data_IF_942952139307
#
_entry.id   IF_942952139307
#
_cell.length_a   1.000
_cell.length_b   1.000
_cell.length_c   1.000
_cell.angle_alpha   90.00
_cell.angle_beta   90.00
_cell.angle_gamma   90.00
#
_symmetry.space_group_name_H-M   'P 1'
#
loop_
_entity.id
_entity.type
_entity.pdbx_description
1 polymer ?
#
# COMPACT_ATOMS: atom_id res chain seq x y z
N UNK A 1 4.44 24.01 -2.67
CA UNK A 1 4.41 22.76 -3.38
C UNK A 1 3.59 23.06 -4.50
N UNK A 2 3.90 21.80 -5.36
CA UNK A 2 3.59 21.72 -6.59
C UNK A 2 2.08 20.90 -6.83
N UNK A 3 1.20 21.74 -7.33
CA UNK A 3 0.03 21.00 -8.16
C UNK A 3 0.35 19.97 -9.13
N UNK A 4 -0.22 18.78 -9.00
CA UNK A 4 -0.28 18.04 -9.91
C UNK A 4 -1.98 17.54 -10.71
N UNK A 5 -2.09 17.47 -11.89
CA UNK A 5 -3.28 17.14 -12.49
C UNK A 5 -3.02 15.23 -11.95
N UNK A 6 -4.21 15.09 -11.67
CA UNK A 6 -4.64 13.68 -10.87
C UNK A 6 -4.37 12.39 -11.89
N UNK A 7 -4.27 12.67 -13.12
CA UNK A 7 -3.92 11.48 -14.16
C UNK A 7 -2.20 11.35 -14.03
N UNK A 8 -1.65 12.44 -14.00
CA UNK A 8 -0.12 12.11 -14.59
C UNK A 8 0.14 11.58 -12.86
N UNK A 9 -0.53 12.31 -11.56
CA UNK A 9 -0.10 11.94 -10.34
C UNK A 9 -0.38 10.44 -9.87
N UNK A 10 -2.04 9.76 -10.58
CA UNK A 10 -2.01 8.46 -10.44
C UNK A 10 -0.98 7.27 -10.96
N UNK A 11 -0.53 8.05 -12.20
CA UNK A 11 0.45 7.45 -13.28
C UNK A 11 2.12 7.38 -12.44
N UNK A 12 2.51 8.43 -11.54
CA UNK A 12 3.39 8.97 -11.37
C UNK A 12 3.40 7.62 -10.04
N UNK A 13 2.59 7.53 -9.12
CA UNK A 13 2.46 7.02 -8.08
C UNK A 13 2.37 5.26 -8.24
N UNK A 14 1.53 4.86 -8.87
CA UNK A 14 1.76 3.62 -9.57
C UNK A 14 3.23 3.30 -10.04
N UNK A 15 4.43 4.17 -10.68
CA UNK A 15 5.14 4.20 -11.04
C UNK A 15 6.72 3.88 -9.96
N UNK A 16 6.43 4.88 -8.97
CA UNK A 16 7.31 4.99 -8.30
C UNK A 16 7.31 6.26 -6.68
N UNK A 17 5.79 5.69 -6.35
CA UNK A 17 4.76 6.13 -5.33
C UNK A 17 5.46 5.41 -4.28
N UNK A 18 5.23 6.27 -3.34
CA UNK A 18 6.14 6.10 -2.22
C UNK A 18 4.89 5.81 -0.60
N UNK A 19 3.98 7.24 -1.00
CA UNK A 19 2.59 7.40 -0.23
C UNK A 19 1.84 8.22 -0.21
N UNK A 20 0.74 8.01 0.09
CA UNK A 20 -0.15 9.20 -0.35
C UNK A 20 -0.93 9.61 1.07
N UNK A 21 -1.28 10.80 1.62
CA UNK A 21 -1.72 11.25 2.87
C UNK A 21 -2.88 12.20 2.37
N UNK A 22 -3.63 12.61 3.26
CA UNK A 22 -4.74 13.83 3.12
C UNK A 22 -3.94 14.67 3.42
N UNK A 23 -4.24 15.98 3.49
CA UNK A 23 -3.87 17.54 3.52
C UNK A 23 -4.70 18.68 3.03
N UNK A 24 -4.71 19.30 3.48
CA UNK A 24 -5.19 21.10 2.89
C UNK A 24 -4.29 21.96 2.57
N UNK A 25 -4.52 22.73 1.49
CA UNK A 25 -3.72 23.77 0.80
C UNK A 25 -4.65 25.04 1.25
N UNK A 26 -4.24 26.50 1.36
CA UNK A 26 -5.17 27.14 1.44
C UNK A 26 -5.36 27.94 0.19
N UNK A 27 -6.58 28.08 0.35
CA UNK A 27 -7.60 29.10 -1.43
C UNK A 27 -7.86 27.22 -2.15
N UNK A 28 -7.44 26.08 -1.48
CA UNK A 28 -8.06 25.17 -2.42
C UNK A 28 -8.95 24.23 -1.95
N UNK A 29 -8.50 23.96 -0.32
CA UNK A 29 -9.50 23.09 0.97
C UNK A 29 -8.77 21.68 0.67
N UNK A 30 -9.52 20.44 0.89
CA UNK A 30 -9.03 19.27 1.16
C UNK A 30 -8.29 18.64 -0.39
N UNK A 31 -7.23 18.22 -0.16
CA UNK A 31 -6.03 17.92 -1.23
C UNK A 31 -5.80 16.46 -0.68
N UNK A 32 -4.69 15.68 -1.67
CA UNK A 32 -3.89 14.63 -1.17
C UNK A 32 -2.97 15.37 -1.64
N UNK A 33 -1.34 14.81 -0.33
CA UNK A 33 -0.35 15.45 -1.04
C UNK A 33 0.52 13.50 -1.17
N UNK A 34 1.10 13.54 -2.11
CA UNK A 34 1.41 12.51 -2.79
C UNK A 34 3.36 12.77 -2.86
N UNK A 35 3.66 11.59 -2.77
CA UNK A 35 5.03 11.71 -2.51
C UNK A 35 5.66 10.30 -3.25
N UNK A 36 6.46 11.05 -4.10
CA UNK A 36 6.86 9.86 -5.70
C UNK A 36 8.32 10.32 -5.85
N UNK A 37 9.64 9.28 -5.72
CA UNK A 37 10.83 9.39 -5.80
C UNK A 37 10.99 10.38 -4.67
N UNK A 38 11.55 11.38 -5.12
CA UNK A 38 12.16 12.59 -4.38
C UNK A 38 11.48 13.81 -4.13
N UNK A 39 10.20 13.75 -5.23
CA UNK A 39 8.90 15.15 -5.20
C UNK A 39 7.86 14.83 -4.14
N UNK A 40 7.39 15.42 -3.37
CA UNK A 40 6.27 15.87 -2.87
C UNK A 40 5.35 16.70 -3.99
N UNK A 41 4.21 16.63 -4.30
CA UNK A 41 2.87 17.30 -5.16
C UNK A 41 1.61 17.43 -4.16
N UNK A 42 0.64 17.79 -4.67
CA UNK A 42 -0.48 17.89 -4.37
C UNK A 42 -1.52 17.60 -5.23
N UNK A 43 -2.87 16.83 -5.18
CA UNK A 43 -3.69 16.82 -5.94
C UNK A 43 -5.11 17.76 -5.77
N UNK A 44 -6.54 18.25 -6.16
CA UNK A 44 -7.07 18.63 -5.62
C UNK A 44 -7.83 17.59 -5.80
N UNK A 45 -7.83 16.67 -4.93
CA UNK A 45 -8.94 15.15 -4.83
C UNK A 45 -8.85 14.53 -3.27
N UNK A 46 -9.92 14.24 -2.71
CA UNK A 46 -9.65 13.28 -1.32
C UNK A 46 -8.57 11.96 -1.41
N UNK A 47 -8.35 11.61 -0.57
CA UNK A 47 -7.57 10.30 -0.46
C UNK A 47 -7.88 9.14 -1.35
N UNK A 48 -9.57 8.82 -0.68
CA UNK A 48 -10.09 7.90 -0.90
C UNK A 48 -10.53 8.33 -2.72
N UNK A 49 -10.96 9.44 -2.87
CA UNK A 49 -10.66 9.74 -4.21
C UNK A 49 -9.94 9.03 -5.43
N UNK A 50 -8.41 9.64 -4.56
CA UNK A 50 -7.04 9.33 -5.44
C UNK A 50 -7.00 8.05 -5.14
N UNK A 51 -6.94 7.20 -4.51
CA UNK A 51 -6.95 5.29 -4.12
C UNK A 51 -7.93 4.93 -5.18
N UNK A 52 -9.34 5.56 -5.21
CA UNK A 52 -10.09 5.13 -6.73
C UNK A 52 -9.46 4.85 -7.75
N UNK A 53 -8.89 6.03 -8.05
CA UNK A 53 -8.57 6.53 -9.07
C UNK A 53 -7.09 5.40 -9.63
N UNK A 54 -6.05 4.74 -8.39
CA UNK A 54 -4.93 4.35 -8.48
C UNK A 54 -5.47 2.62 -8.85
N UNK A 55 -6.48 2.17 -8.04
CA UNK A 55 -7.14 1.07 -8.28
C UNK A 55 -8.06 0.91 -9.54
N UNK A 56 -8.24 2.10 -10.21
CA UNK A 56 -9.13 1.91 -11.58
C UNK A 56 -8.06 1.80 -12.78
N UNK A 57 -6.79 2.86 -12.66
CA UNK A 57 -5.76 2.68 -12.90
C UNK A 57 -5.15 0.89 -13.51
N UNK A 58 -5.49 -0.01 -12.06
CA UNK A 58 -4.53 -1.27 -12.51
C UNK A 58 -5.72 -1.95 -12.81
N UNK A 59 -7.23 -1.93 -12.83
CA UNK A 59 -8.17 -2.59 -12.67
C UNK A 59 -8.58 -3.02 -11.91
N UNK A 60 -8.93 -2.91 -10.84
CA UNK A 60 -8.79 -3.28 -9.48
C UNK A 60 -10.08 -2.85 -8.96
N UNK A 61 -10.81 -4.22 -8.52
CA UNK A 61 -12.06 -3.27 -7.05
C UNK A 61 -11.91 -3.36 -6.35
N UNK A 62 -11.46 -2.36 -5.36
CA UNK A 62 -11.58 -1.85 -3.97
C UNK A 62 -12.41 -2.31 -2.71
N UNK A 63 -13.56 -2.33 -2.92
CA UNK A 63 -14.28 -2.96 -2.25
C UNK A 63 -14.21 -4.96 -2.49
N UNK A 64 -14.14 -5.21 -3.20
CA UNK A 64 -13.25 -6.71 -2.99
C UNK A 64 -12.39 -7.37 -2.37
N UNK A 65 -11.02 -5.77 -2.95
CA UNK A 65 -10.02 -5.91 -2.40
C UNK A 65 -10.21 -6.20 -0.73
N UNK A 66 -10.82 -5.37 -0.25
CA UNK A 66 -10.72 -4.97 1.37
C UNK A 66 -11.47 -6.45 1.79
N UNK A 67 -12.81 -6.59 0.99
CA UNK A 67 -13.19 -8.00 1.36
C UNK A 67 -12.25 -8.66 1.50
N UNK A 68 -11.65 -9.75 0.47
CA UNK A 68 -10.33 -10.55 0.47
C UNK A 68 -9.26 -10.01 1.52
N UNK A 69 -8.81 -9.40 1.66
CA UNK A 69 -7.74 -8.61 3.09
C UNK A 69 -8.38 -9.19 4.02
N UNK A 70 -9.73 -8.95 4.78
CA UNK A 70 -10.67 -8.79 5.66
C UNK A 70 -11.02 -10.50 6.23
N UNK A 71 -11.13 -11.04 5.00
CA UNK A 71 -11.49 -12.33 5.33
C UNK A 71 -9.81 -13.28 5.77
N UNK A 72 -8.74 -12.83 5.05
CA UNK A 72 -7.74 -13.87 4.75
C UNK A 72 -7.27 -13.01 6.26
N UNK A 73 -7.38 -12.07 6.62
CA UNK A 73 -6.30 -11.44 7.84
C UNK A 73 -7.45 -11.32 9.26
N UNK A 74 -8.56 -11.73 9.15
CA UNK A 74 -9.49 -11.49 10.30
C UNK A 74 -9.97 -9.89 10.55
N UNK A 75 -9.09 -9.23 10.17
CA UNK A 75 -8.66 -7.83 10.49
C UNK A 75 -9.71 -6.48 9.72
N UNK A 76 -11.21 -6.09 10.13
CA UNK A 76 -12.16 -5.50 9.95
C UNK A 76 -11.81 -4.06 9.58
N UNK A 77 -10.63 -3.22 10.12
CA UNK A 77 -10.14 -1.93 9.67
C UNK A 77 -8.78 -1.89 9.54
N UNK A 78 -8.22 -0.73 8.73
CA UNK A 78 -7.20 -0.56 8.11
C UNK A 78 -6.47 -1.84 7.69
N UNK A 79 -6.98 -2.70 6.53
CA UNK A 79 -6.55 -4.13 5.76
C UNK A 79 -5.91 -3.33 4.69
N UNK A 80 -4.60 -4.00 4.83
CA UNK A 80 -3.57 -4.06 3.16
C UNK A 80 -4.35 -4.19 2.18
N UNK A 81 -4.05 -3.47 0.97
CA UNK A 81 -4.62 -3.76 -0.58
C UNK A 81 -3.67 -4.05 -1.65
N UNK A 82 -3.83 -5.43 -1.98
CA UNK A 82 -2.86 -5.77 -2.96
C UNK A 82 -3.84 -5.48 -4.75
N UNK A 83 -2.87 -4.08 -5.09
CA UNK A 83 -3.68 -3.65 -6.11
C UNK A 83 -2.67 -4.65 -7.24
N UNK A 84 -1.55 -4.55 -7.10
CA UNK A 84 -0.55 -5.30 -7.50
C UNK A 84 0.47 -6.24 -6.71
N UNK A 85 1.42 -7.34 -7.38
CA UNK A 85 2.65 -7.48 -6.46
C UNK A 85 3.21 -6.57 -6.20
N UNK A 86 3.64 -5.80 -7.28
CA UNK A 86 4.58 -4.49 -6.63
C UNK A 86 3.60 -3.29 -5.87
N UNK A 87 2.46 -3.17 -6.07
CA UNK A 87 1.46 -1.87 -5.23
C UNK A 87 0.57 -2.69 -4.44
N UNK A 88 1.02 -2.87 -2.84
CA UNK A 88 0.43 -3.20 -1.68
C UNK A 88 0.86 -1.85 -0.88
N UNK A 89 -0.68 -1.90 -0.58
CA UNK A 89 -1.02 -0.75 0.52
C UNK A 89 -1.00 -0.80 1.76
N UNK A 90 -0.51 -0.15 2.61
CA UNK A 90 -0.88 -0.24 3.96
C UNK A 90 -1.55 1.03 4.16
N UNK A 91 -2.34 0.89 4.74
CA UNK A 91 -3.49 2.08 5.49
C UNK A 91 -3.26 2.13 6.50
N UNK A 92 -3.07 3.87 7.22
CA UNK A 92 -3.11 4.02 7.65
C UNK A 92 -3.43 5.50 8.81
N UNK A 93 -3.35 5.77 10.08
CA UNK A 93 -4.28 7.03 10.29
C UNK A 93 -3.18 8.33 10.07
N UNK A 94 -3.60 9.59 9.47
CA UNK A 94 -2.86 10.77 9.31
C UNK A 94 -3.22 11.53 10.37
N UNK A 95 -2.33 12.13 11.52
CA UNK A 95 -3.03 13.14 12.30
C UNK A 95 -3.40 14.38 12.08
N UNK A 96 -2.48 15.08 11.20
CA UNK A 96 -2.05 16.43 10.95
C UNK A 96 -4.21 17.10 10.39
N UNK A 97 -4.51 16.18 9.77
CA UNK A 97 -5.75 16.79 9.30
C UNK A 97 -6.81 16.96 10.30
N UNK A 98 -7.35 18.18 10.35
CA UNK A 98 -8.56 18.89 11.27
C UNK A 98 -9.72 18.12 10.63
N UNK A 99 -10.01 17.69 9.98
CA UNK A 99 -11.18 16.98 9.62
C UNK A 99 -10.69 15.17 10.02
N UNK A 100 -11.64 14.78 10.81
CA UNK A 100 -12.11 13.47 11.41
C UNK A 100 -12.85 12.52 10.41
N UNK A 101 -12.99 12.92 9.31
CA UNK A 101 -13.55 11.64 8.27
C UNK A 101 -12.65 11.55 7.68
N UNK A 102 -11.66 12.01 7.24
CA UNK A 102 -10.73 11.93 6.04
C UNK A 102 -9.11 11.62 6.49
N UNK A 103 -8.70 10.85 7.49
CA UNK A 103 -7.57 10.85 8.20
C UNK A 103 -6.51 9.63 7.41
N UNK A 104 -7.34 9.00 6.64
CA UNK A 104 -6.62 7.54 6.23
C UNK A 104 -5.88 7.99 5.13
N UNK A 105 -4.56 7.22 5.62
CA UNK A 105 -3.32 7.74 4.40
C UNK A 105 -2.62 6.20 4.02
N UNK A 106 -1.47 6.40 2.77
CA UNK A 106 -1.80 4.84 2.23
C UNK A 106 0.12 5.03 2.03
N UNK A 107 0.71 4.11 2.48
CA UNK A 107 2.20 3.43 2.33
C UNK A 107 2.38 2.53 1.66
N UNK A 108 3.42 2.33 0.38
CA UNK A 108 3.71 1.42 -0.49
C UNK A 108 4.52 0.50 0.91
N UNK A 109 3.94 -0.87 0.90
CA UNK A 109 5.32 -1.57 1.35
C UNK A 109 6.29 -1.55 0.99
N UNK A 110 6.75 -2.20 -0.53
CA UNK A 110 7.88 -2.18 -0.83
C UNK A 110 8.78 -0.38 -0.81
N UNK A 111 8.03 0.90 -0.34
CA UNK A 111 8.92 1.61 -0.07
C UNK A 111 9.37 1.86 1.12
N UNK A 112 8.87 0.84 2.08
CA UNK A 112 9.71 0.92 3.57
C UNK A 112 11.19 0.14 3.41
N UNK A 113 12.25 1.27 3.74
CA UNK A 113 13.84 0.86 3.34
C UNK A 113 13.87 0.24 5.19
N UNK A 114 13.73 1.53 5.95
CA UNK A 114 13.50 0.68 7.48
C UNK A 114 12.28 1.59 8.70
N UNK A 115 12.38 1.16 9.59
CA UNK A 115 11.50 2.02 10.43
C UNK A 115 11.99 1.83 12.05
N UNK A 116 11.92 2.81 12.84
CA UNK A 116 13.12 3.58 13.84
C UNK A 116 11.71 4.03 14.89
N UNK A 117 11.82 4.09 16.02
CA UNK A 117 10.86 4.81 17.32
C UNK A 117 11.20 6.38 16.62
N UNK A 118 10.06 7.19 16.74
CA UNK A 118 10.09 8.70 17.20
C UNK A 118 10.41 9.18 18.14
N UNK A 119 10.66 10.52 18.49
CA UNK A 119 10.49 11.32 19.82
C UNK A 119 9.02 11.18 20.56
N UNK A 120 8.18 11.17 19.87
CA UNK A 120 6.82 10.86 20.40
C UNK A 120 6.47 9.73 20.47
N UNK A 121 6.03 9.10 21.74
CA UNK A 121 5.72 7.96 21.81
C UNK A 121 4.26 7.15 21.18
N UNK A 122 4.45 5.77 20.96
CA UNK A 122 3.58 5.69 19.97
C UNK A 122 3.79 5.88 18.50
N UNK A 123 4.97 6.78 18.42
CA UNK A 123 4.84 6.74 16.87
C UNK A 123 6.84 6.06 16.20
N UNK A 124 6.13 6.27 14.80
CA UNK A 124 7.63 5.60 14.22
C UNK A 124 8.02 6.72 13.04
N UNK A 125 9.57 6.58 12.62
CA UNK A 125 9.66 7.06 11.39
C UNK A 125 9.98 5.92 10.75
N UNK A 126 9.57 6.24 9.25
CA UNK A 126 10.19 5.31 8.03
C UNK A 126 11.07 5.63 7.34
N UNK A 127 11.90 5.86 7.20
CA UNK A 127 13.00 5.51 5.94
C UNK A 127 12.16 5.38 4.61
N UNK A 128 12.68 5.65 3.57
CA UNK A 128 11.66 5.59 2.27
C UNK A 128 12.89 4.84 1.35
N UNK A 129 12.59 3.73 0.15
CA UNK A 129 13.83 3.66 -0.06
C UNK A 129 13.86 3.96 -1.31
N UNK A 130 15.05 4.63 -1.98
CA UNK A 130 15.18 5.64 -2.50
C UNK A 130 14.87 6.86 -2.80
N UNK A 131 15.06 7.03 -1.55
CA UNK A 131 13.63 8.94 -1.24
C UNK A 131 14.98 9.22 -0.14
N UNK A 132 15.19 10.19 0.04
CA UNK A 132 15.66 11.63 1.29
C UNK A 132 14.13 11.43 2.54
N UNK A 133 13.33 11.81 1.62
CA UNK A 133 11.88 11.78 2.80
C UNK A 133 11.54 10.60 3.73
N UNK A 134 11.56 11.02 4.61
CA UNK A 134 11.08 10.55 6.06
C UNK A 134 9.60 10.55 6.19
N UNK A 135 8.97 9.48 6.49
CA UNK A 135 6.95 9.71 6.82
C UNK A 135 7.55 9.66 8.67
N UNK A 136 6.81 10.17 9.49
CA UNK A 136 6.40 9.84 10.57
C UNK A 136 5.07 9.21 10.73
N UNK A 137 4.67 8.54 11.46
CA UNK A 137 3.41 7.77 11.66
C UNK A 137 3.08 7.71 13.37
N UNK A 138 1.71 8.24 13.79
CA UNK A 138 1.44 7.51 14.97
C UNK A 138 0.99 6.37 14.83
N UNK A 139 1.94 5.47 14.62
CA UNK A 139 1.67 4.04 15.01
C UNK A 139 3.44 3.12 16.16
N UNK A 140 2.88 2.64 16.74
CA UNK A 140 4.71 2.11 17.51
C UNK A 140 5.08 0.87 16.19
N UNK A 141 6.34 0.99 16.39
CA UNK A 141 7.13 0.18 15.79
C UNK A 141 6.78 -1.34 14.96
N UNK A 142 6.41 -1.80 16.84
CA UNK A 142 6.07 -3.33 16.87
C UNK A 142 4.66 -3.43 15.76
N UNK A 143 3.66 -2.74 15.71
CA UNK A 143 2.46 -2.27 15.25
C UNK A 143 2.39 -2.21 14.10
N UNK A 144 3.78 -1.79 13.26
CA UNK A 144 4.18 -1.35 11.86
C UNK A 144 4.33 -2.77 11.56
N UNK A 145 5.42 -3.12 12.19
CA UNK A 145 5.91 -4.77 11.33
C UNK A 145 4.93 -5.44 11.96
N UNK A 146 3.96 -5.82 12.29
CA UNK A 146 2.98 -6.80 12.37
C UNK A 146 1.90 -6.26 11.35
N UNK A 147 1.66 -4.82 10.80
CA UNK A 147 0.69 -5.07 9.46
C UNK A 147 1.60 -5.23 8.37
N UNK A 148 2.82 -4.71 8.24
CA UNK A 148 3.80 -5.12 7.19
C UNK A 148 3.72 -6.75 6.88
N UNK A 149 3.79 -7.90 8.00
CA UNK A 149 3.71 -9.42 8.22
C UNK A 149 2.73 -9.50 7.38
N UNK A 150 1.65 -9.07 7.87
CA UNK A 150 0.37 -9.26 7.18
C UNK A 150 -0.32 -8.94 6.09
N UNK A 151 0.60 -7.83 5.53
CA UNK A 151 0.60 -7.66 4.10
C UNK A 151 1.62 -8.52 3.20
N UNK A 152 2.54 -8.57 3.28
CA UNK A 152 3.07 -9.39 3.01
C UNK A 152 2.40 -11.25 2.75
N UNK A 153 1.74 -11.66 3.88
CA UNK A 153 1.12 -13.04 3.68
C UNK A 153 0.24 -13.05 3.03
N UNK A 154 -1.28 -11.80 2.49
CA UNK A 154 -1.87 -11.65 1.94
C UNK A 154 -1.54 -11.20 0.72
N UNK A 155 -0.24 -10.72 0.17
CA UNK A 155 0.72 -10.12 -1.21
C UNK A 155 0.99 -11.85 -1.14
N UNK A 156 1.52 -12.76 -0.74
CA UNK A 156 2.00 -14.02 -1.16
C UNK A 156 0.78 -15.07 -1.47
N UNK A 157 -0.22 -15.17 -0.45
CA UNK A 157 -1.29 -15.73 -0.92
C UNK A 157 -1.65 -15.51 -1.73
N UNK A 158 -2.11 -14.29 -2.72
CA UNK A 158 -2.68 -13.66 -3.61
C UNK A 158 -1.89 -14.20 -4.77
N UNK A 159 -0.72 -13.95 -4.71
CA UNK A 159 -0.25 -14.53 -6.18
C UNK A 159 -0.50 -15.97 -6.12
N UNK A 160 0.24 -16.79 -4.75
CA UNK A 160 -0.51 -18.38 -5.01
C UNK A 160 -1.47 -19.02 -5.86
N UNK A 161 -2.70 -17.92 -5.59
CA UNK A 161 -4.00 -18.24 -6.32
C UNK A 161 -3.70 -18.02 -7.70
N UNK A 162 -2.90 -17.62 -8.22
CA UNK A 162 -2.82 -17.43 -9.63
C UNK A 162 -1.28 -18.15 -10.35
N UNK A 163 -0.79 -18.90 -9.29
CA UNK A 163 0.11 -19.88 -9.70
C UNK A 163 -0.32 -21.20 -10.83
N UNK A 164 -0.02 -21.66 -11.56
CA UNK A 164 -0.25 -21.97 -12.26
C UNK A 164 -0.17 -23.91 -11.58
N UNK A 165 -0.99 -24.24 -11.40
CA UNK A 165 -1.16 -26.26 -11.07
C UNK A 165 0.20 -26.53 -11.87
N UNK A 166 1.39 -26.97 -11.80
CA UNK A 166 2.25 -27.80 -12.46
C UNK A 166 1.83 -29.26 -12.34
N UNK A 167 1.51 -29.84 -13.40
CA UNK A 167 0.78 -31.11 -13.95
C UNK A 167 2.15 -31.69 -12.59
N UNK A 168 1.74 -32.37 -11.53
CA UNK A 168 2.76 -33.74 -10.99
C UNK A 168 3.00 -34.65 -12.38
N UNK A 169 3.95 -34.78 -12.95
CA UNK A 169 4.38 -35.98 -13.75
C UNK A 169 4.45 -37.21 -12.62
N UNK A 170 3.86 -38.10 -13.46
CA UNK A 170 3.49 -39.10 -12.62
C UNK A 170 4.71 -39.82 -13.71
N UNK A 171 5.46 -40.35 -13.01
CA UNK A 171 6.69 -40.94 -13.13
C UNK A 171 5.87 -41.72 -13.43
N UNK A 172 5.34 -42.53 -15.05
CA UNK A 172 5.34 -43.87 -15.05
C UNK A 172 6.51 -44.72 -15.22
N UNK A 173 7.07 -45.26 -13.76
CA UNK A 173 7.89 -46.49 -14.22
C UNK A 173 7.19 -47.79 -13.92
N UNK A 174 7.13 -48.04 -15.62
CA UNK A 174 6.89 -49.27 -15.63
C UNK A 174 8.05 -50.26 -16.11
N UNK A 175 8.11 -50.90 -15.45
CA UNK A 175 8.64 -52.05 -15.23
C UNK A 175 8.97 -52.56 -16.48
N UNK A 176 10.63 -52.78 -16.75
CA UNK A 176 11.21 -53.84 -17.82
C UNK A 176 11.89 -54.73 -16.39
N UNK A 177 10.87 -55.52 -16.28
CA UNK A 177 10.93 -56.74 -15.62
C UNK A 177 10.61 -57.96 -16.69
N UNK A 178 11.42 -58.35 -17.65
CA UNK A 178 11.69 -59.59 -18.76
C UNK A 178 12.29 -59.94 -19.40
N UNK A 179 13.48 -60.70 -19.03
CA UNK A 179 13.91 -61.59 -19.54
C UNK A 179 15.26 -61.96 -19.43
#
# INVERSE_FOLDING_TARGET
MKEMKTDDAVLRFVREGHYFIPGTENGVGEVTYLCAGEEICYVQCTTETFLKKVADKLCMDLRRLREFSSEVTGQKKLVPLILSKEVVLLPFIHLLTKNRHHRQGYLRLSSIESCGPALLPNTCNIKLHRSHNMISLRLSVRRLVEHMSKARFIRDYYADLFRPSIPTQIENNHDQLES
#
